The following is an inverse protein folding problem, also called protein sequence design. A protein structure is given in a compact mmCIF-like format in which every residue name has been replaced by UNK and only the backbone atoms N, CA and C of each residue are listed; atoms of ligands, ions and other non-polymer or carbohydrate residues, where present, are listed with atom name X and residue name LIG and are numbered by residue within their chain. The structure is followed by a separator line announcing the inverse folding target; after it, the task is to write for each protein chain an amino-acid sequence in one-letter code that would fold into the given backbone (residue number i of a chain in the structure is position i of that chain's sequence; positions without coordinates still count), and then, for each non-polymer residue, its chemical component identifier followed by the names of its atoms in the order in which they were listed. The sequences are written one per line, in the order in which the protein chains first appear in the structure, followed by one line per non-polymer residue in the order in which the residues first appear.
data_IF_743045553825
#
_entry.id   IF_743045553825
#
_cell.length_a   1.000
_cell.length_b   1.000
_cell.length_c   1.000
_cell.angle_alpha   90.00
_cell.angle_beta   90.00
_cell.angle_gamma   90.00
#
_symmetry.space_group_name_H-M   'P 1'
#
loop_
_entity.id
_entity.type
_entity.pdbx_description
1 polymer ?
#
# COMPACT_ATOMS: atom_id res chain seq x y z
N UNK A 1 -18.34 2.23 13.12
CA UNK A 1 -17.67 1.25 12.27
C UNK A 1 -18.52 0.92 11.02
N UNK A 2 -19.91 1.03 11.16
CA UNK A 2 -21.09 0.74 10.57
C UNK A 2 -21.10 1.85 9.38
N UNK A 3 -21.08 2.73 9.74
CA UNK A 3 -21.13 3.99 7.93
C UNK A 3 -20.10 4.17 6.98
N UNK A 4 -18.75 3.46 7.45
CA UNK A 4 -17.73 2.89 6.41
C UNK A 4 -18.03 1.70 6.03
N UNK A 5 -18.28 1.04 6.48
CA UNK A 5 -19.01 -0.32 5.86
C UNK A 5 -19.75 -0.13 5.00
N UNK A 6 -20.65 0.55 5.23
CA UNK A 6 -22.10 0.86 4.03
C UNK A 6 -21.26 1.89 3.40
N UNK A 7 -20.64 3.03 3.22
CA UNK A 7 -20.16 4.04 2.42
C UNK A 7 -19.27 2.69 1.24
N UNK A 8 -18.29 1.99 1.98
CA UNK A 8 -17.26 1.22 1.11
C UNK A 8 -18.10 -0.06 -0.24
N UNK A 9 -19.26 -0.51 0.70
CA UNK A 9 -20.40 -1.25 -0.04
C UNK A 9 -21.35 -0.80 -0.68
N UNK A 10 -21.77 0.31 -1.17
CA UNK A 10 -22.24 1.23 -1.63
C UNK A 10 -21.65 1.86 -2.94
N UNK A 11 -20.37 2.18 -2.56
CA UNK A 11 -19.17 2.36 -3.43
C UNK A 11 -18.57 0.89 -4.70
N UNK A 12 -18.52 0.16 -3.45
CA UNK A 12 -18.39 -1.30 -4.19
C UNK A 12 -19.38 -1.78 -5.15
N UNK A 13 -20.90 -1.35 -5.05
CA UNK A 13 -21.88 -1.59 -5.51
C UNK A 13 -21.60 -1.11 -7.11
N UNK A 14 -21.40 0.36 -6.84
CA UNK A 14 -21.52 1.30 -7.88
C UNK A 14 -20.60 1.41 -8.95
N UNK A 15 -19.43 0.81 -8.44
CA UNK A 15 -18.07 0.12 -9.16
C UNK A 15 -18.71 -1.03 -10.12
N UNK A 16 -19.21 -2.09 -9.31
CA UNK A 16 -19.48 -3.50 -9.59
C UNK A 16 -20.93 -3.25 -10.96
N UNK A 17 -22.01 -2.52 -10.45
CA UNK A 17 -23.13 -2.35 -11.53
C UNK A 17 -22.53 -1.66 -12.84
N UNK A 18 -21.35 -0.96 -12.61
CA UNK A 18 -20.65 0.34 -13.66
C UNK A 18 -20.16 -0.65 -14.44
N UNK A 19 -18.99 -2.15 -13.86
CA UNK A 19 -18.10 -2.98 -14.60
C UNK A 19 -19.27 -4.11 -15.78
N UNK A 20 -20.34 -4.13 -14.67
CA UNK A 20 -21.33 -5.43 -15.37
C UNK A 20 -21.47 -4.38 -16.30
N UNK A 21 -22.12 -3.56 -16.71
CA UNK A 21 -22.90 -3.00 -17.49
C UNK A 21 -21.86 -2.24 -19.02
N UNK A 22 -20.62 -2.37 -18.46
CA UNK A 22 -19.27 -2.17 -19.38
C UNK A 22 -19.30 -3.75 -19.99
N UNK A 23 -19.35 -4.92 -19.95
CA UNK A 23 -19.76 -5.80 -19.87
C UNK A 23 -18.25 -6.87 -19.85
N UNK A 24 -17.39 -6.02 -19.40
CA UNK A 24 -15.91 -6.41 -19.33
C UNK A 24 -15.51 -8.05 -19.07
N UNK A 25 -16.60 -8.67 -18.61
CA UNK A 25 -16.10 -9.68 -17.71
C UNK A 25 -15.81 -11.45 -18.75
N UNK A 26 -15.04 -11.77 -18.70
CA UNK A 26 -15.02 -13.17 -19.66
C UNK A 26 -14.70 -14.27 -18.18
N UNK A 27 -14.82 -15.40 -19.48
CA UNK A 27 -14.26 -16.46 -18.65
C UNK A 27 -13.16 -17.07 -17.74
N UNK A 28 -12.42 -16.15 -17.35
CA UNK A 28 -10.90 -15.97 -17.22
C UNK A 28 -10.75 -14.75 -16.13
N UNK A 29 -11.71 -13.62 -16.26
CA UNK A 29 -11.90 -12.51 -15.34
C UNK A 29 -12.99 -12.26 -15.19
N UNK A 30 -13.75 -12.38 -13.80
CA UNK A 30 -15.53 -11.78 -14.35
C UNK A 30 -15.28 -10.53 -13.39
N UNK A 31 -16.64 -9.88 -14.31
CA UNK A 31 -16.98 -8.39 -13.65
C UNK A 31 -16.23 -8.27 -12.08
N UNK A 32 -16.66 -9.21 -10.91
CA UNK A 32 -16.47 -9.20 -9.64
C UNK A 32 -14.50 -8.77 -9.18
N UNK A 33 -14.46 -9.43 -10.29
CA UNK A 33 -12.66 -9.23 -10.17
C UNK A 33 -12.36 -7.64 -11.00
N UNK A 34 -13.01 -7.25 -11.94
CA UNK A 34 -12.52 -5.77 -12.33
C UNK A 34 -13.16 -5.01 -11.14
N UNK A 35 -14.33 -5.00 -10.57
CA UNK A 35 -14.83 -3.93 -9.57
C UNK A 35 -14.04 -4.18 -8.53
N UNK A 36 -12.70 -5.00 -8.28
CA UNK A 36 -11.88 -5.02 -7.14
C UNK A 36 -10.76 -4.08 -7.67
N UNK A 37 -9.99 -4.83 -8.80
CA UNK A 37 -9.61 -3.76 -9.87
C UNK A 37 -9.46 -2.38 -9.49
N UNK A 38 -11.37 -2.12 -10.03
CA UNK A 38 -11.13 -0.87 -10.31
C UNK A 38 -11.21 0.25 -8.81
N UNK A 39 -11.83 -0.35 -7.50
CA UNK A 39 -11.67 -0.13 -5.98
C UNK A 39 -10.08 -0.11 -5.71
N UNK A 40 -9.06 -0.68 -5.87
CA UNK A 40 -8.20 -0.66 -5.93
C UNK A 40 -7.40 0.79 -6.49
N UNK A 41 -7.42 1.15 -7.85
CA UNK A 41 -7.29 2.11 -8.50
C UNK A 41 -7.85 3.43 -8.07
N UNK A 42 -9.59 3.59 -7.68
CA UNK A 42 -10.21 4.64 -7.13
C UNK A 42 -9.35 4.64 -5.29
N UNK A 43 -9.04 3.99 -4.62
CA UNK A 43 -8.30 4.00 -3.64
C UNK A 43 -7.20 4.80 -4.18
N UNK A 44 -6.11 4.38 -4.80
CA UNK A 44 -4.98 4.98 -4.85
C UNK A 44 -4.86 6.67 -5.84
N UNK A 45 -5.81 6.90 -5.98
CA UNK A 45 -6.35 7.93 -6.92
C UNK A 45 -6.69 9.16 -5.22
N UNK A 46 -7.38 8.55 -4.43
CA UNK A 46 -7.16 9.53 -3.26
C UNK A 46 -6.18 9.88 -2.71
N UNK A 47 -5.38 8.37 -2.07
CA UNK A 47 -4.24 8.56 -1.75
C UNK A 47 -2.96 9.57 -2.70
N UNK A 48 -2.68 9.53 -3.81
CA UNK A 48 -1.76 10.23 -4.63
C UNK A 48 -1.29 11.24 -3.69
N UNK A 49 -2.37 12.55 -3.22
CA UNK A 49 -1.83 13.87 -2.72
C UNK A 49 -1.19 13.48 -1.52
N UNK A 50 -1.81 12.64 -0.61
CA UNK A 50 -0.66 12.09 0.31
C UNK A 50 0.68 11.65 0.11
N UNK A 51 0.68 10.59 -0.93
CA UNK A 51 1.69 10.09 -1.22
C UNK A 51 2.71 11.30 -1.31
N UNK A 52 2.19 11.86 -2.53
CA UNK A 52 3.40 13.01 -2.79
C UNK A 52 3.85 14.02 -1.97
N UNK A 53 3.12 14.68 -0.91
CA UNK A 53 3.32 15.15 0.46
C UNK A 53 4.39 14.45 1.24
N UNK A 54 4.36 13.31 1.39
CA UNK A 54 5.25 12.14 1.96
C UNK A 54 6.23 12.11 1.19
N UNK A 55 6.26 11.82 0.11
CA UNK A 55 7.30 11.62 -0.54
C UNK A 55 8.72 13.14 -0.45
N UNK A 56 7.84 14.60 -0.46
CA UNK A 56 8.45 15.52 -0.53
C UNK A 56 8.85 16.13 1.37
N UNK A 57 8.21 15.17 2.43
CA UNK A 57 9.23 15.12 3.43
C UNK A 57 9.95 14.43 3.48
N UNK A 58 10.07 13.30 2.78
CA UNK A 58 11.28 12.35 2.63
C UNK A 58 12.58 12.86 1.43
N UNK A 59 12.22 13.93 1.13
CA UNK A 59 13.33 14.44 0.54
C UNK A 59 14.06 15.15 1.23
N UNK A 60 13.31 16.41 1.99
CA UNK A 60 14.06 17.18 3.18
C UNK A 60 14.31 16.34 4.17
N UNK A 61 13.85 15.59 4.94
CA UNK A 61 14.82 14.31 5.45
C UNK A 61 16.21 14.02 4.82
N UNK A 62 16.11 13.31 3.65
CA UNK A 62 17.32 13.33 2.79
C UNK A 62 18.36 14.39 2.71
N UNK A 63 18.37 15.72 2.37
CA UNK A 63 18.99 16.86 2.71
C UNK A 63 19.08 17.05 4.34
N UNK A 64 18.95 16.49 5.33
CA UNK A 64 19.39 16.62 6.77
C UNK A 64 20.06 15.33 7.17
N UNK A 65 20.11 14.49 6.36
CA UNK A 65 20.53 13.17 6.41
C UNK A 65 22.45 13.56 7.37
N UNK A 66 23.14 14.38 6.87
CA UNK A 66 24.44 14.67 6.89
C UNK A 66 24.83 15.26 8.13
N UNK A 67 23.93 16.18 8.50
CA UNK A 67 23.48 16.37 9.57
C UNK A 67 23.81 15.51 10.71
N UNK A 68 22.41 14.61 10.85
CA UNK A 68 22.09 13.58 11.34
C UNK A 68 23.47 12.57 11.83
N UNK A 69 24.44 12.49 10.67
CA UNK A 69 25.51 11.86 10.65
C UNK A 69 26.41 12.45 11.43
N UNK A 70 26.44 13.50 11.55
CA UNK A 70 27.39 14.36 12.51
C UNK A 70 27.03 14.31 13.80
N UNK A 71 25.48 14.40 14.16
CA UNK A 71 25.29 14.21 15.64
C UNK A 71 25.42 12.95 16.16
N UNK A 72 25.53 11.52 15.14
CA UNK A 72 25.56 10.10 15.63
C UNK A 72 27.08 10.18 15.64
N UNK A 73 28.18 10.72 15.32
CA UNK A 73 29.53 10.55 15.08
C UNK A 73 30.17 11.25 16.91
N UNK A 74 29.30 12.39 17.10
CA UNK A 74 29.39 12.89 18.17
C UNK A 74 29.27 12.59 19.50
N UNK A 75 27.73 12.11 19.30
CA UNK A 75 27.07 11.49 20.40
C UNK A 75 26.77 10.35 20.55
N UNK A 76 26.99 9.02 19.09
CA UNK A 76 26.70 8.05 19.36
C UNK A 76 27.01 6.59 20.25
N UNK A 77 28.41 7.14 21.32
CA UNK A 77 28.66 6.61 22.04
C UNK A 77 27.55 6.40 23.07
N UNK A 78 26.46 7.34 23.54
CA UNK A 78 25.52 7.01 24.51
C UNK A 78 23.95 7.41 24.05
N UNK A 79 23.56 6.15 24.17
CA UNK A 79 21.81 6.19 23.22
C UNK A 79 21.17 6.93 24.11
N UNK A 80 21.20 7.51 25.03
CA UNK A 80 20.03 8.39 25.35
C UNK A 80 20.30 9.70 24.61
N UNK A 81 21.42 10.45 25.11
CA UNK A 81 22.30 11.58 24.35
C UNK A 81 21.93 11.17 23.54
N UNK A 82 22.25 10.63 22.26
CA UNK A 82 21.87 10.87 20.98
C UNK A 82 20.64 10.86 20.41
N UNK A 83 19.52 10.27 20.95
CA UNK A 83 18.04 9.96 21.03
C UNK A 83 17.62 11.27 21.16
N UNK A 84 18.14 12.17 22.23
CA UNK A 84 17.84 13.38 22.62
C UNK A 84 17.99 14.32 21.60
N UNK A 85 19.03 14.72 21.57
CA UNK A 85 19.79 15.45 19.97
C UNK A 85 19.59 15.11 18.90
N UNK A 86 19.38 13.97 18.58
CA UNK A 86 18.47 13.54 17.36
C UNK A 86 17.04 14.11 17.15
N UNK A 87 16.24 13.96 18.45
CA UNK A 87 14.95 14.54 18.10
C UNK A 87 15.00 16.03 18.31
N UNK A 88 16.03 16.82 19.16
CA UNK A 88 16.03 18.33 18.98
C UNK A 88 16.49 18.61 17.83
N UNK A 89 17.20 18.33 16.88
CA UNK A 89 17.78 18.32 15.56
C UNK A 89 16.53 18.32 15.16
N UNK A 90 16.18 17.11 15.15
CA UNK A 90 14.47 17.08 14.47
C UNK A 90 13.54 18.63 14.00
N UNK A 91 13.12 18.70 15.38
CA UNK A 91 12.05 19.34 16.08
C UNK A 91 12.85 21.08 15.72
N UNK A 92 13.89 21.27 15.64
CA UNK A 92 14.42 22.60 15.30
C UNK A 92 14.14 22.94 13.52
N UNK A 93 14.71 21.94 12.58
CA UNK A 93 14.41 21.55 11.71
C UNK A 93 13.00 21.72 10.97
N UNK A 94 11.75 21.31 12.01
CA UNK A 94 10.78 21.11 11.63
C UNK A 94 10.40 19.96 10.89
N UNK A 95 11.51 18.96 10.90
CA UNK A 95 11.26 17.69 10.08
C UNK A 95 10.15 16.91 10.85
N UNK A 96 9.21 16.56 9.84
CA UNK A 96 8.37 15.65 10.51
C UNK A 96 8.80 14.67 11.85
N UNK A 97 8.59 14.73 12.87
CA UNK A 97 9.23 13.51 13.67
C UNK A 97 8.30 12.33 13.70
N UNK A 98 9.29 10.97 13.20
CA UNK A 98 8.50 9.66 13.10
C UNK A 98 7.80 9.77 12.29
N UNK A 99 6.41 8.48 12.06
CA UNK A 99 6.20 8.18 10.65
C UNK A 99 5.43 8.68 10.06
N UNK A 100 4.89 10.07 10.14
CA UNK A 100 4.15 10.62 10.51
C UNK A 100 3.00 10.83 8.47
N UNK A 101 3.68 10.51 7.46
CA UNK A 101 3.03 10.29 6.33
C UNK A 101 2.95 8.95 5.84
N UNK A 102 3.77 8.11 6.53
CA UNK A 102 3.97 6.53 5.84
C UNK A 102 2.54 5.81 7.18
N UNK A 103 2.61 6.40 8.15
CA UNK A 103 2.06 5.37 9.13
C UNK A 103 0.35 6.14 8.66
N UNK A 104 0.07 7.35 8.41
CA UNK A 104 -1.73 7.52 8.07
C UNK A 104 -1.45 7.03 6.71
N UNK A 105 -1.10 6.89 5.64
CA UNK A 105 -1.27 5.84 4.71
C UNK A 105 -1.53 4.54 4.96
N UNK A 106 -0.96 4.02 5.85
CA UNK A 106 -1.25 2.29 6.21
C UNK A 106 -2.30 1.99 7.27
N UNK A 107 -2.61 3.20 8.07
CA UNK A 107 -4.26 3.32 8.89
C UNK A 107 -5.09 3.38 7.96
N UNK A 108 -5.05 4.21 6.74
CA UNK A 108 -6.54 4.38 6.08
C UNK A 108 -6.06 2.92 5.21
N UNK A 109 -5.25 2.57 4.90
CA UNK A 109 -5.02 1.24 3.80
C UNK A 109 -5.93 -0.29 4.89
N UNK A 110 -5.09 -0.02 6.35
CA UNK A 110 -6.17 -1.04 6.96
C UNK A 110 -7.26 -0.71 7.47
N UNK A 111 -7.66 0.60 7.12
CA UNK A 111 -9.30 0.60 7.79
C UNK A 111 -10.19 0.45 6.66
N UNK A 112 -9.32 0.67 5.44
CA UNK A 112 -10.27 0.01 4.40
C UNK A 112 -10.32 -1.12 3.41
N UNK A 113 -9.48 -2.16 4.02
CA UNK A 113 -9.08 -3.45 4.16
C UNK A 113 -10.26 -3.83 4.58
N UNK A 114 -10.33 -3.40 6.10
CA UNK A 114 -10.96 -4.19 6.99
C UNK A 114 -13.16 -3.83 6.73
N UNK A 115 -13.03 -2.68 5.89
CA UNK A 115 -13.99 -2.57 5.51
C UNK A 115 -14.65 -3.52 4.20
N UNK A 116 -13.82 -3.19 3.34
CA UNK A 116 -13.71 -4.32 1.84
C UNK A 116 -13.70 -5.74 2.76
N UNK A 117 -13.37 -6.23 3.53
CA UNK A 117 -13.10 -7.67 3.90
C UNK A 117 -14.84 -7.59 4.62
N UNK A 118 -15.10 -7.15 4.98
CA UNK A 118 -16.42 -6.90 5.63
C UNK A 118 -17.54 -7.00 4.23
N UNK A 119 -17.04 -5.98 3.25
CA UNK A 119 -17.91 -6.19 1.90
C UNK A 119 -17.81 -7.73 1.17
N UNK A 120 -17.10 -8.11 1.48
CA UNK A 120 -16.92 -9.52 0.42
C UNK A 120 -17.57 -10.71 1.19
N UNK A 121 -17.43 -10.70 2.77
CA UNK A 121 -17.87 -11.78 3.86
C UNK A 121 -19.26 -11.62 3.63
N UNK A 122 -20.33 -10.41 3.13
CA UNK A 122 -21.67 -10.56 3.32
C UNK A 122 -22.15 -9.47 1.94
N UNK A 123 -21.91 -10.14 1.07
CA UNK A 123 -21.74 -9.03 -0.81
C UNK A 123 -22.96 -9.27 -0.39
N UNK A 124 -23.93 -10.20 -0.09
CA UNK A 124 -25.83 -10.49 -0.13
C UNK A 124 -26.32 -9.02 0.03
N UNK A 125 -25.78 -7.64 0.54
CA UNK A 125 -25.97 -6.88 1.07
C UNK A 125 -25.81 -6.03 0.28
N UNK A 126 -25.12 -6.03 -0.63
CA UNK A 126 -24.56 -5.07 -1.83
C UNK A 126 -25.17 -5.31 -2.79
N UNK A 127 -24.80 -6.26 -3.32
CA UNK A 127 -24.72 -7.00 -4.81
C UNK A 127 -25.94 -7.82 -5.22
N UNK A 128 -27.14 -7.38 -5.42
CA UNK A 128 -28.02 -8.44 -6.08
C UNK A 128 -27.56 -9.44 -6.96
N UNK A 129 -28.35 -10.90 -6.53
CA UNK A 129 -28.41 -12.01 -7.62
C UNK A 129 -26.52 -12.84 -7.21
N UNK A 130 -25.90 -12.29 -5.84
CA UNK A 130 -24.61 -12.55 -5.62
C UNK A 130 -24.37 -13.96 -6.03
N UNK A 131 -25.50 -14.59 -5.65
CA UNK A 131 -25.56 -16.39 -5.61
C UNK A 131 -25.45 -16.69 -7.03
N UNK A 132 -25.46 -15.64 -8.27
CA UNK A 132 -25.09 -16.20 -9.73
C UNK A 132 -24.16 -15.60 -10.22
N UNK A 133 -23.38 -14.46 -9.55
CA UNK A 133 -21.99 -14.00 -10.31
C UNK A 133 -21.02 -15.03 -10.24
N UNK A 134 -20.11 -14.64 -11.25
CA UNK A 134 -19.02 -15.43 -11.64
C UNK A 134 -18.16 -14.36 -10.94
N UNK A 135 -17.12 -15.44 -10.13
CA UNK A 135 -16.09 -14.75 -9.26
C UNK A 135 -14.93 -14.81 -9.54
N UNK A 136 -14.12 -15.49 -10.75
CA UNK A 136 -13.14 -16.29 -11.33
C UNK A 136 -12.58 -15.12 -11.71
N UNK A 137 -10.75 -15.34 -11.23
CA UNK A 137 -9.88 -13.97 -11.71
C UNK A 137 -8.61 -15.83 -11.79
N UNK A 138 -8.64 -15.83 -13.02
CA UNK A 138 -7.58 -16.59 -13.40
C UNK A 138 -7.53 -17.87 -12.68
N UNK A 139 -6.51 -18.62 -12.17
CA UNK A 139 -6.65 -19.65 -11.59
C UNK A 139 -7.42 -19.75 -10.47
N UNK A 140 -8.30 -18.68 -9.96
CA UNK A 140 -8.57 -18.55 -8.88
C UNK A 140 -10.55 -18.88 -8.72
N UNK A 141 -11.50 -19.52 -8.82
CA UNK A 141 -12.74 -20.07 -8.96
C UNK A 141 -13.69 -18.95 -8.42
N UNK A 142 -13.21 -18.56 -7.04
CA UNK A 142 -14.00 -17.86 -6.25
C UNK A 142 -13.26 -16.49 -5.55
N UNK A 143 -13.30 -15.56 -5.77
CA UNK A 143 -12.77 -14.58 -5.22
C UNK A 143 -13.00 -14.59 -3.81
N UNK A 144 -14.27 -14.89 -2.92
CA UNK A 144 -14.62 -14.87 -2.06
C UNK A 144 -13.62 -15.80 -1.03
N UNK A 145 -13.20 -16.64 -1.57
CA UNK A 145 -12.61 -18.00 -0.78
C UNK A 145 -10.89 -17.46 -1.35
N UNK A 146 -10.17 -18.10 0.11
CA UNK A 146 -8.91 -18.17 -0.04
C UNK A 146 -8.23 -18.63 -1.39
N UNK A 147 -6.76 -18.14 -1.79
CA UNK A 147 -6.11 -18.71 -2.90
C UNK A 147 -6.16 -20.20 -2.82
N UNK A 148 -7.07 -20.82 -3.80
CA UNK A 148 -6.63 -22.06 -3.88
C UNK A 148 -5.55 -22.54 -3.85
N UNK A 149 -4.72 -22.26 -5.03
CA UNK A 149 -3.10 -22.38 -4.73
C UNK A 149 -2.20 -22.42 -3.16
N UNK A 150 -2.80 -21.58 -2.35
CA UNK A 150 -2.76 -20.99 -0.69
C UNK A 150 -1.39 -20.22 -1.10
N UNK A 151 -0.88 -20.21 -1.86
CA UNK A 151 0.90 -19.40 -2.08
C UNK A 151 0.73 -18.06 -3.53
N UNK A 152 0.01 -18.34 -4.36
CA UNK A 152 0.72 -17.91 -5.37
C UNK A 152 0.14 -16.19 -5.90
N UNK A 153 -1.27 -15.72 -5.31
CA UNK A 153 -1.34 -14.66 -5.26
C UNK A 153 -1.17 -13.81 -4.22
N UNK A 154 -0.46 -14.37 -2.98
CA UNK A 154 0.20 -13.87 -2.14
C UNK A 154 1.48 -13.86 -2.09
N UNK A 155 2.31 -14.53 -2.97
CA UNK A 155 3.54 -14.57 -3.21
C UNK A 155 3.75 -13.28 -4.15
N UNK A 156 3.04 -12.82 -5.48
CA UNK A 156 3.12 -12.13 -6.23
C UNK A 156 2.35 -10.68 -5.67
N UNK A 157 1.76 -10.67 -4.61
CA UNK A 157 1.19 -9.69 -3.55
C UNK A 157 2.75 -8.94 -2.90
N UNK A 158 3.27 -10.58 -2.35
CA UNK A 158 4.65 -9.91 -1.23
C UNK A 158 6.03 -9.39 -2.60
N UNK A 159 6.02 -10.11 -3.32
CA UNK A 159 7.16 -9.64 -4.47
C UNK A 159 6.68 -8.06 -4.81
N UNK A 160 5.51 -7.75 -5.09
CA UNK A 160 5.00 -6.43 -5.41
C UNK A 160 5.52 -5.37 -4.60
N UNK A 161 4.79 -5.80 -2.99
CA UNK A 161 4.96 -5.09 -2.20
C UNK A 161 6.90 -4.57 -1.66
N UNK A 162 7.68 -5.51 -2.35
CA UNK A 162 9.33 -5.21 -1.94
C UNK A 162 9.55 -4.67 -3.73
N UNK A 163 8.68 -4.64 -4.76
CA UNK A 163 9.05 -3.99 -5.84
C UNK A 163 8.61 -2.64 -5.84
N UNK A 164 7.39 -2.06 -5.10
CA UNK A 164 6.73 -0.68 -4.87
C UNK A 164 7.64 0.02 -3.73
N UNK A 165 8.83 -0.45 -2.56
CA UNK A 165 9.60 -0.54 -1.64
C UNK A 165 10.47 -0.41 -1.88
N UNK A 166 11.02 -1.03 -3.40
CA UNK A 166 12.58 -0.55 -3.99
C UNK A 166 12.12 1.05 -4.39
N UNK A 167 11.36 1.47 -5.35
CA UNK A 167 10.93 2.24 -5.75
C UNK A 167 11.70 3.53 -4.42
N UNK A 168 10.33 3.25 -3.60
CA UNK A 168 9.95 4.12 -2.00
C UNK A 168 11.86 4.40 -1.54
N UNK A 169 12.34 3.57 -1.36
CA UNK A 169 14.12 3.30 -0.72
C UNK A 169 14.96 4.46 -0.91
N UNK A 170 14.85 4.78 -2.46
CA UNK A 170 15.59 6.25 -3.17
C UNK A 170 15.69 7.43 -2.26
N UNK A 171 14.81 7.18 -1.44
CA UNK A 171 14.47 8.70 -0.79
C UNK A 171 15.14 8.84 0.81
N UNK A 172 15.29 7.03 1.37
CA UNK A 172 15.45 6.81 2.63
C UNK A 172 17.18 7.13 2.59
N UNK A 173 17.73 8.16 3.19
CA UNK A 173 19.32 7.86 4.00
C UNK A 173 19.99 6.52 4.16
N UNK A 174 21.12 6.47 4.32
CA UNK A 174 21.47 4.76 5.01
C UNK A 174 22.37 6.14 5.74
N UNK A 175 22.25 5.50 7.16
CA UNK A 175 23.39 6.23 8.58
C UNK A 175 22.59 6.04 9.98
N UNK A 176 21.47 5.83 10.41
CA UNK A 176 20.85 5.92 11.41
C UNK A 176 20.40 4.94 11.66
N UNK A 177 20.31 4.14 13.35
CA UNK A 177 19.87 2.82 14.21
C UNK A 177 18.61 3.17 14.00
N UNK A 178 17.87 3.90 13.74
CA UNK A 178 16.22 4.08 13.72
C UNK A 178 15.88 3.54 12.05
N UNK A 179 17.12 4.25 10.99
CA UNK A 179 16.84 3.67 9.82
C UNK A 179 16.83 2.24 9.68
N UNK A 180 17.94 2.12 9.81
CA UNK A 180 18.29 0.41 10.04
C UNK A 180 17.00 -0.14 10.32
N UNK A 181 16.10 -0.23 11.42
CA UNK A 181 15.44 -0.75 11.78
C UNK A 181 14.18 -0.67 10.96
N UNK A 182 14.14 0.58 10.76
CA UNK A 182 12.67 0.93 9.59
C UNK A 182 13.08 0.21 8.35
N UNK A 183 14.11 -0.04 7.60
CA UNK A 183 14.79 -0.62 6.46
C UNK A 183 14.08 -2.11 6.88
N UNK A 184 14.38 -2.75 7.98
CA UNK A 184 14.33 -4.05 8.38
C UNK A 184 13.00 -4.46 8.49
N UNK A 185 11.97 -3.30 8.81
CA UNK A 185 10.49 -4.05 9.25
C UNK A 185 10.30 -3.54 7.59
N UNK A 186 10.89 -3.09 7.22
CA UNK A 186 10.44 -2.76 5.38
C UNK A 186 10.40 -4.18 4.34
N UNK A 187 11.50 -4.96 4.91
CA UNK A 187 11.56 -6.86 4.57
C UNK A 187 10.71 -7.53 4.89
N UNK A 188 10.72 -7.43 6.32
CA UNK A 188 9.94 -8.20 7.37
C UNK A 188 8.54 -8.43 6.96
N UNK A 189 7.77 -7.20 6.63
CA UNK A 189 5.93 -7.01 6.35
C UNK A 189 5.71 -7.97 5.43
N UNK A 190 6.58 -7.89 4.61
CA UNK A 190 5.78 -8.50 3.17
C UNK A 190 5.93 -10.03 3.64
N UNK A 191 6.85 -10.70 3.97
CA UNK A 191 6.93 -12.01 4.35
C UNK A 191 6.03 -12.33 5.12
N UNK A 192 5.53 -11.36 6.58
CA UNK A 192 4.60 -11.26 7.52
C UNK A 192 3.08 -11.82 6.34
N UNK A 193 2.90 -10.74 5.61
CA UNK A 193 1.77 -10.49 4.86
C UNK A 193 1.52 -11.65 4.02
N UNK A 194 2.53 -12.13 3.22
CA UNK A 194 2.62 -13.77 2.97
C UNK A 194 2.16 -14.86 3.59
N UNK A 195 2.10 -14.88 4.87
CA UNK A 195 1.68 -15.72 5.38
C UNK A 195 0.22 -15.23 5.92
N UNK A 196 -0.41 -13.98 5.89
CA UNK A 196 -1.30 -13.59 6.54
C UNK A 196 -2.21 -13.62 5.23
N UNK A 197 -2.38 -13.43 3.89
CA UNK A 197 -2.75 -13.39 2.76
C UNK A 197 -3.44 -14.87 2.47
N UNK A 198 -2.13 -15.69 3.25
CA UNK A 198 -2.71 -17.06 2.44
C UNK A 198 -4.17 -18.11 3.27
N UNK A 199 -4.38 -16.88 3.86
CA UNK A 199 -5.94 -17.05 4.97
C UNK A 199 -6.97 -16.48 4.70
N UNK A 200 -6.62 -15.24 3.82
CA UNK A 200 -8.05 -14.41 3.60
C UNK A 200 -8.58 -14.21 2.55
N UNK A 201 -9.85 -13.82 1.94
CA UNK A 201 -10.51 -14.19 0.81
C UNK A 201 -9.21 -13.26 -0.37
N UNK A 202 -9.13 -13.82 -1.40
CA UNK A 202 -8.57 -13.29 -2.79
C UNK A 202 -8.36 -12.38 -2.98
N UNK A 203 -9.69 -12.01 -3.25
CA UNK A 203 -10.37 -10.53 -3.70
C UNK A 203 -9.78 -9.54 -2.88
N UNK A 204 -9.72 -9.50 -1.49
CA UNK A 204 -9.07 -8.76 -0.75
C UNK A 204 -7.50 -8.78 -1.30
N UNK A 205 -6.89 -9.68 -1.66
CA UNK A 205 -5.02 -9.77 -1.93
C UNK A 205 -4.98 -9.28 -3.35
N UNK A 206 -5.93 -9.56 -4.11
CA UNK A 206 -6.05 -8.93 -5.47
C UNK A 206 -6.49 -7.60 -5.88
N UNK A 207 -7.30 -7.00 -5.10
CA UNK A 207 -7.28 -5.76 -4.54
C UNK A 207 -6.12 -4.80 -3.91
N UNK A 208 -5.64 -5.17 -3.08
CA UNK A 208 -4.18 -5.02 -2.55
C UNK A 208 -3.53 -5.09 -3.40
N UNK A 209 -3.21 -6.16 -4.25
CA UNK A 209 -1.74 -6.69 -5.33
C UNK A 209 -2.04 -5.29 -6.95
N UNK A 210 -3.45 -4.95 -6.94
CA UNK A 210 -3.58 -4.12 -7.92
C UNK A 210 -2.63 -2.89 -7.70
N UNK A 211 -3.06 -2.74 -6.21
CA UNK A 211 -2.75 -1.26 -5.52
C UNK A 211 -1.05 -1.16 -5.58
N UNK A 212 -0.43 -1.89 -5.54
CA UNK A 212 0.99 -2.01 -4.74
C UNK A 212 1.58 -1.92 -6.78
N UNK A 213 0.73 -2.56 -7.97
CA UNK A 213 1.06 -2.52 -9.22
C UNK A 213 0.83 -0.96 -9.66
N UNK A 214 -0.03 -0.13 -8.93
CA UNK A 214 -0.26 1.12 -9.54
C UNK A 214 0.50 2.04 -9.20
N UNK A 215 0.76 1.70 -7.89
CA UNK A 215 1.93 2.63 -7.13
C UNK A 215 3.31 2.39 -7.85
N UNK A 216 3.47 0.94 -8.04
CA UNK A 216 4.97 0.35 -9.02
C UNK A 216 5.19 1.87 -10.05
N UNK A 217 3.64 1.67 -11.02
CA UNK A 217 3.48 2.44 -12.35
C UNK A 217 4.08 4.26 -11.96
N UNK A 218 3.21 4.58 -10.99
CA UNK A 218 2.90 5.69 -11.16
C UNK A 218 4.74 6.52 -9.82
N UNK A 219 4.97 5.90 -9.54
CA UNK A 219 6.64 5.81 -9.06
C UNK A 219 7.51 5.59 -9.99
N UNK A 220 7.36 4.83 -11.17
CA UNK A 220 8.59 4.18 -12.41
C UNK A 220 8.36 5.21 -13.31
N UNK A 221 7.39 5.97 -13.51
CA UNK A 221 7.04 7.11 -14.35
C UNK A 221 7.49 8.62 -14.07
N UNK A 222 7.36 8.57 -12.63
CA UNK A 222 7.96 9.85 -11.62
C UNK A 222 9.43 9.75 -11.75
N UNK A 223 10.07 8.48 -11.65
CA UNK A 223 11.66 8.29 -11.92
C UNK A 223 11.86 8.47 -13.34
N UNK A 224 11.39 8.14 -14.30
CA UNK A 224 11.72 7.77 -15.72
C UNK A 224 11.56 9.89 -16.13
N UNK A 225 10.93 10.47 -15.93
CA UNK A 225 10.27 11.68 -16.54
C UNK A 225 11.39 12.77 -15.66
N UNK A 226 11.89 12.89 -14.65
CA UNK A 226 12.95 13.36 -13.39
C UNK A 226 13.95 12.84 -14.29
N UNK A 227 14.34 12.06 -14.82
CA UNK A 227 15.83 11.38 -15.65
C UNK A 227 15.85 12.01 -16.99
N UNK A 228 15.14 12.31 -17.83
CA UNK A 228 14.50 12.70 -19.08
C UNK A 228 15.24 14.08 -18.50
N UNK A 229 14.41 15.01 -17.95
CA UNK A 229 14.05 16.48 -17.56
C UNK A 229 15.78 16.63 -16.43
N UNK A 230 16.60 15.97 -16.16
CA UNK A 230 17.85 16.00 -15.42
C UNK A 230 19.07 15.80 -17.27
N UNK A 231 18.81 15.33 -17.95
CA UNK A 231 19.45 15.07 -19.29
C UNK A 231 19.36 16.36 -20.21
N UNK A 232 17.96 17.15 -20.05
CA UNK A 232 17.98 18.10 -21.34
C UNK A 232 18.15 19.34 -20.44
#
# INVERSE_FOLDING_TARGET
MNFLNDLLGQLFKFVYETVESLGLGSAHISNYAYALIVMGLFYKVITIPMTIQSARNAEKQRKMQPELDKIKQKYGYDQQIYQKKMMEFQKENNMMQGCGGSCLTFIIQMVIIFALYKVIQNPKTYIHNYDKISRVFFWIPDLALADPTGYLLPLINSVSQLGFQYFNRNNMGAGNAQMNSMQTMMYIMPVMFFFIFRTLPAGLVLYWTVGNFIEIIIRGAGLLIGKIKARG
#
